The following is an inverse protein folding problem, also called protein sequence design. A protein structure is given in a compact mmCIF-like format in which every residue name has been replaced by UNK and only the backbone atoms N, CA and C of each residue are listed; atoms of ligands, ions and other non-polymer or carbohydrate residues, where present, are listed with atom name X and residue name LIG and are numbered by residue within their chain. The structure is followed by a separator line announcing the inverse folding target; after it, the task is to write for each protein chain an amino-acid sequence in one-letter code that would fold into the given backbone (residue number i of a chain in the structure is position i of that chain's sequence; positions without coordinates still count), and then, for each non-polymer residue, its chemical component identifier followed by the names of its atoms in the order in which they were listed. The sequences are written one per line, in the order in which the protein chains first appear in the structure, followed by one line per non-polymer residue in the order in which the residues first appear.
data_IF_139874177539
#
_entry.id   IF_139874177539
#
_cell.length_a   1.000
_cell.length_b   1.000
_cell.length_c   1.000
_cell.angle_alpha   90.00
_cell.angle_beta   90.00
_cell.angle_gamma   90.00
#
_symmetry.space_group_name_H-M   'P 1'
#
loop_
_entity.id
_entity.type
_entity.pdbx_description
1 polymer ?
#
# COMPACT_ATOMS: atom_id res chain seq x y z
N UNK A 1 -32.00 -13.24 3.87
CA UNK A 1 -31.51 -12.34 4.55
C UNK A 1 -30.08 -12.66 4.96
N UNK A 2 -29.31 -11.69 4.38
CA UNK A 2 -27.61 -11.81 4.61
C UNK A 2 -27.11 -12.43 5.98
N UNK A 3 -26.27 -12.95 5.86
CA UNK A 3 -25.57 -13.18 7.17
C UNK A 3 -23.96 -12.71 6.79
N UNK A 4 -23.51 -12.20 8.37
CA UNK A 4 -22.38 -11.92 8.03
C UNK A 4 -21.04 -12.50 7.25
N UNK A 5 -20.91 -13.89 6.97
CA UNK A 5 -20.53 -14.69 6.18
C UNK A 5 -20.53 -14.26 4.36
N UNK A 6 -21.85 -14.07 4.17
CA UNK A 6 -21.70 -13.86 3.02
C UNK A 6 -21.58 -12.23 2.58
N UNK A 7 -21.81 -10.98 3.67
CA UNK A 7 -21.55 -10.10 4.00
C UNK A 7 -19.77 -9.79 3.60
N UNK A 8 -19.30 -10.31 4.58
CA UNK A 8 -17.66 -10.89 4.16
C UNK A 8 -17.06 -11.41 3.11
N UNK A 9 -17.84 -12.48 2.16
CA UNK A 9 -17.42 -12.62 0.55
C UNK A 9 -17.90 -11.79 -0.12
N UNK A 10 -18.62 -10.89 -0.02
CA UNK A 10 -19.07 -9.96 -0.98
C UNK A 10 -18.11 -8.87 -0.93
N UNK A 11 -17.78 -7.68 0.48
CA UNK A 11 -16.28 -7.36 0.88
C UNK A 11 -15.51 -7.79 0.42
N UNK A 12 -15.15 -9.19 0.17
CA UNK A 12 -13.98 -9.59 -0.33
C UNK A 12 -13.51 -9.48 -2.04
N UNK A 13 -14.55 -9.57 -2.56
CA UNK A 13 -14.87 -9.59 -3.96
C UNK A 13 -15.30 -8.80 -4.76
N UNK A 14 -15.56 -7.78 -4.08
CA UNK A 14 -16.69 -7.21 -4.47
C UNK A 14 -17.86 -7.21 -4.94
N UNK A 15 -18.49 -8.50 -4.92
CA UNK A 15 -19.61 -9.00 -5.58
C UNK A 15 -20.39 -8.28 -5.53
N UNK A 16 -20.93 -7.74 -6.69
CA UNK A 16 -22.41 -7.08 -6.64
C UNK A 16 -22.23 -5.66 -5.98
N UNK A 17 -21.07 -4.89 -5.45
CA UNK A 17 -20.78 -4.13 -4.42
C UNK A 17 -19.55 -2.93 -5.92
N UNK A 18 -20.00 -1.78 -5.59
CA UNK A 18 -18.86 -0.99 -6.05
C UNK A 18 -17.76 -0.61 -5.31
N UNK A 19 -16.46 -1.03 -6.19
CA UNK A 19 -14.99 -0.76 -5.32
C UNK A 19 -15.37 1.02 -4.60
N UNK A 20 -14.47 1.53 -3.90
CA UNK A 20 -14.63 2.42 -2.77
C UNK A 20 -14.13 3.38 -4.36
N UNK A 21 -12.58 3.18 -4.59
CA UNK A 21 -11.98 4.19 -5.71
C UNK A 21 -13.23 4.88 -6.88
N UNK A 22 -14.18 3.72 -7.55
CA UNK A 22 -15.22 4.09 -8.38
C UNK A 22 -16.33 5.08 -7.74
N UNK A 23 -16.67 4.73 -5.97
CA UNK A 23 -17.19 5.58 -5.59
C UNK A 23 -17.04 7.12 -4.92
N UNK A 24 -15.44 6.99 -4.72
CA UNK A 24 -14.70 8.27 -4.62
C UNK A 24 -14.90 9.30 -6.16
N UNK A 25 -15.13 8.43 -7.52
CA UNK A 25 -14.84 9.12 -8.69
C UNK A 25 -16.10 9.89 -8.93
N UNK A 26 -17.46 9.11 -8.40
CA UNK A 26 -18.15 8.98 -8.74
C UNK A 26 -18.99 10.18 -7.80
N UNK A 27 -18.49 10.53 -6.76
CA UNK A 27 -18.50 11.84 -5.58
C UNK A 27 -17.95 12.82 -6.35
N UNK A 28 -16.57 12.87 -6.91
CA UNK A 28 -15.98 14.22 -7.45
C UNK A 28 -16.42 14.78 -8.73
N UNK A 29 -17.19 13.58 -9.59
CA UNK A 29 -18.25 14.15 -10.84
C UNK A 29 -19.57 14.41 -9.98
N UNK A 30 -19.97 14.36 -8.71
CA UNK A 30 -21.16 14.76 -9.08
C UNK A 30 -23.00 14.18 -8.82
N UNK A 31 -22.12 12.63 -8.98
CA UNK A 31 -22.94 11.80 -8.82
C UNK A 31 -23.76 11.19 -7.78
N UNK A 32 -23.63 12.15 -6.85
CA UNK A 32 -23.92 11.21 -4.79
C UNK A 32 -25.29 10.76 -5.56
N UNK A 33 -26.46 11.20 -5.71
CA UNK A 33 -27.52 10.89 -5.88
C UNK A 33 -27.40 9.09 -6.19
N UNK A 34 -26.56 8.83 -7.62
CA UNK A 34 -26.33 7.49 -7.32
C UNK A 34 -25.79 6.67 -6.42
N UNK A 35 -25.13 7.11 -5.71
CA UNK A 35 -24.14 6.44 -4.67
C UNK A 35 -25.34 5.99 -3.35
N UNK A 36 -26.01 7.08 -3.40
CA UNK A 36 -26.98 7.11 -2.49
C UNK A 36 -28.45 5.93 -2.98
N UNK A 37 -28.17 6.10 -4.59
CA UNK A 37 -29.60 4.90 -4.24
C UNK A 37 -28.93 3.61 -4.42
N UNK A 38 -27.61 3.67 -4.70
CA UNK A 38 -26.84 2.19 -4.38
C UNK A 38 -26.64 1.61 -3.13
N UNK A 39 -26.60 2.44 -2.48
CA UNK A 39 -26.79 2.30 -0.60
C UNK A 39 -27.83 1.90 -0.20
N UNK A 40 -28.79 2.29 -1.03
CA UNK A 40 -30.37 2.01 -0.28
C UNK A 40 -30.96 0.56 -0.66
N UNK A 41 -29.98 0.25 -2.06
CA UNK A 41 -30.24 -0.80 -2.47
C UNK A 41 -29.53 -2.11 -1.80
N UNK A 42 -28.48 -1.74 -0.41
CA UNK A 42 -27.68 -2.67 0.48
C UNK A 42 -26.04 -2.61 -0.22
N UNK A 43 -25.92 -1.70 -1.13
CA UNK A 43 -24.45 -1.48 -1.62
C UNK A 43 -23.60 -1.04 -0.32
N UNK A 44 -22.98 -2.38 0.57
CA UNK A 44 -22.05 -1.66 1.74
C UNK A 44 -21.00 -0.16 1.31
N UNK A 45 -20.36 -0.28 0.45
CA UNK A 45 -19.36 0.61 0.04
C UNK A 45 -20.03 1.98 0.07
N UNK A 46 -21.26 1.80 -0.79
CA UNK A 46 -21.75 2.91 -0.82
C UNK A 46 -22.93 3.72 0.39
N UNK A 47 -22.70 2.62 1.07
CA UNK A 47 -23.53 3.29 2.26
C UNK A 47 -22.78 3.59 3.09
N UNK A 48 -21.54 3.33 2.80
CA UNK A 48 -20.30 4.03 4.09
C UNK A 48 -19.99 5.25 3.61
N UNK A 49 -19.83 5.02 2.18
CA UNK A 49 -19.55 6.89 1.83
C UNK A 49 -20.30 7.56 2.39
N UNK A 50 -22.10 7.08 1.68
CA UNK A 50 -23.07 8.45 2.18
C UNK A 50 -22.90 8.16 3.90
N UNK A 51 -22.81 7.28 4.65
CA UNK A 51 -22.83 8.06 6.00
C UNK A 51 -21.45 8.79 6.43
N UNK A 52 -20.55 8.18 6.04
CA UNK A 52 -19.44 9.46 6.18
C UNK A 52 -19.40 11.09 6.09
N UNK A 53 -20.36 10.90 4.80
CA UNK A 53 -20.77 12.32 4.24
C UNK A 53 -22.43 12.69 5.16
N UNK A 54 -22.76 11.69 5.51
CA UNK A 54 -24.17 12.37 6.59
C UNK A 54 -23.31 12.89 7.88
N UNK A 55 -22.39 11.96 8.38
CA UNK A 55 -21.86 12.17 9.68
C UNK A 55 -20.73 13.76 9.55
N UNK A 56 -20.55 13.79 8.50
CA UNK A 56 -19.53 15.01 7.99
C UNK A 56 -20.35 16.81 7.91
N UNK A 57 -21.83 16.36 8.59
CA UNK A 57 -22.80 17.38 8.06
C UNK A 57 -23.47 17.45 9.18
N UNK A 58 -22.94 16.36 10.77
CA UNK A 58 -23.42 16.19 12.03
C UNK A 58 -25.00 15.89 11.78
N UNK A 59 -25.30 14.55 10.82
CA UNK A 59 -26.63 14.45 10.89
C UNK A 59 -25.51 12.87 11.02
N UNK A 60 -25.43 12.31 12.58
CA UNK A 60 -24.87 11.49 12.60
C UNK A 60 -26.01 10.09 12.83
N UNK A 61 -27.26 10.48 13.07
CA UNK A 61 -28.30 9.58 13.46
C UNK A 61 -28.49 8.56 11.93
N UNK A 62 -28.48 9.57 10.61
CA UNK A 62 -28.99 9.00 9.51
C UNK A 62 -27.51 8.55 9.14
N UNK A 63 -26.36 9.12 9.58
CA UNK A 63 -25.36 7.67 9.08
C UNK A 63 -25.68 6.30 9.99
N UNK A 64 -25.61 6.33 11.27
CA UNK A 64 -25.88 5.39 12.08
C UNK A 64 -27.00 4.41 11.16
N UNK A 65 -28.50 4.77 10.95
CA UNK A 65 -29.13 4.36 10.43
C UNK A 65 -29.40 3.42 9.68
N UNK A 66 -28.32 3.96 8.68
CA UNK A 66 -28.16 3.49 6.99
C UNK A 66 -26.95 2.48 7.25
N UNK A 67 -25.91 2.60 8.13
CA UNK A 67 -25.02 1.09 8.75
C UNK A 67 -25.48 0.29 9.53
N UNK A 68 -26.45 0.51 9.91
CA UNK A 68 -27.29 -0.61 11.36
C UNK A 68 -27.70 -1.57 10.72
N UNK A 69 -28.22 -1.57 9.72
CA UNK A 69 -29.17 -3.04 8.92
C UNK A 69 -27.84 -4.24 8.75
N UNK A 70 -26.56 -3.58 8.41
CA UNK A 70 -24.92 -4.38 8.07
C UNK A 70 -24.89 -4.98 9.41
N UNK A 71 -24.89 -3.99 10.40
CA UNK A 71 -24.17 -4.18 11.98
C UNK A 71 -24.73 -5.23 12.59
N UNK A 72 -26.09 -5.00 12.65
CA UNK A 72 -27.52 -6.49 13.00
C UNK A 72 -26.77 -7.59 12.42
N UNK A 73 -26.08 -7.83 11.57
CA UNK A 73 -25.76 -9.05 10.83
C UNK A 73 -24.55 -10.26 11.81
N UNK A 74 -24.01 -8.95 12.76
CA UNK A 74 -22.80 -9.49 13.42
C UNK A 74 -21.83 -9.56 12.46
N UNK A 75 -21.80 -8.74 11.48
CA UNK A 75 -20.54 -8.22 10.35
C UNK A 75 -19.20 -7.27 11.09
N UNK A 76 -18.42 -7.43 11.46
CA UNK A 76 -17.50 -6.40 12.03
C UNK A 76 -17.33 -5.46 11.39
N UNK A 77 -17.20 -5.65 10.27
CA UNK A 77 -16.59 -4.21 9.15
C UNK A 77 -17.92 -2.87 9.45
N UNK A 78 -18.26 -3.11 9.49
CA UNK A 78 -19.93 -3.26 9.88
C UNK A 78 -20.22 -2.25 11.21
N UNK A 79 -19.74 -3.29 11.94
CA UNK A 79 -19.60 -2.55 14.16
C UNK A 79 -18.51 -1.20 13.71
N UNK A 80 -17.10 -2.03 13.38
CA UNK A 80 -16.49 -1.19 13.54
C UNK A 80 -17.11 0.55 13.02
N UNK A 81 -17.63 0.13 11.52
CA UNK A 81 -17.59 1.81 10.98
C UNK A 81 -18.88 2.23 11.72
N UNK A 82 -19.77 2.09 12.55
CA UNK A 82 -20.60 2.22 13.38
C UNK A 82 -19.95 2.70 14.89
N UNK A 83 -19.16 1.90 15.66
CA UNK A 83 -18.05 2.32 16.72
C UNK A 83 -17.39 3.79 16.21
N UNK A 84 -16.61 3.86 15.07
CA UNK A 84 -16.18 5.37 14.14
C UNK A 84 -16.70 6.64 14.50
N UNK A 85 -18.35 6.06 13.69
CA UNK A 85 -18.94 6.89 14.00
C UNK A 85 -19.80 7.76 15.28
N UNK A 86 -19.80 6.65 16.34
CA UNK A 86 -20.14 7.02 17.31
C UNK A 86 -19.52 7.82 17.94
N UNK A 87 -17.66 7.30 17.87
CA UNK A 87 -16.16 7.85 18.24
C UNK A 87 -16.66 9.19 18.09
N UNK A 88 -16.31 9.72 16.54
CA UNK A 88 -15.73 10.91 16.03
C UNK A 88 -17.38 11.72 16.24
N UNK A 89 -18.86 10.97 16.68
CA UNK A 89 -20.13 12.19 17.76
C UNK A 89 -19.93 12.27 18.87
N UNK A 90 -18.82 12.12 19.65
CA UNK A 90 -18.79 12.38 20.83
C UNK A 90 -19.29 11.37 22.04
N UNK A 91 -19.73 10.32 21.32
CA UNK A 91 -20.45 9.00 22.07
C UNK A 91 -19.14 8.22 22.25
N UNK A 92 -18.34 8.39 22.82
CA UNK A 92 -17.33 7.49 23.60
C UNK A 92 -17.08 6.00 23.97
N UNK A 93 -18.14 6.17 25.08
CA UNK A 93 -19.05 5.07 25.71
C UNK A 93 -20.02 4.16 25.29
N UNK A 94 -20.92 4.61 23.78
CA UNK A 94 -21.68 3.47 23.02
C UNK A 94 -20.75 3.10 21.77
N UNK A 95 -19.69 3.56 21.83
CA UNK A 95 -18.19 3.22 20.63
C UNK A 95 -17.86 1.67 21.36
N UNK A 96 -17.27 2.47 22.51
CA UNK A 96 -16.86 1.09 23.10
C UNK A 96 -17.51 0.24 23.82
N UNK A 97 -18.73 0.07 24.08
CA UNK A 97 -19.67 -0.87 24.39
C UNK A 97 -19.71 -1.50 23.26
N UNK A 98 -20.22 -1.43 22.13
CA UNK A 98 -20.05 -1.98 21.05
C UNK A 98 -18.96 -2.56 20.37
N UNK A 99 -17.92 -1.99 20.23
CA UNK A 99 -16.86 -2.54 20.02
C UNK A 99 -15.98 -4.03 21.06
N UNK A 100 -16.22 -3.47 22.51
CA UNK A 100 -15.82 -4.44 23.17
C UNK A 100 -16.84 -5.54 23.11
N UNK A 101 -18.36 -5.69 23.27
CA UNK A 101 -19.28 -6.54 23.01
C UNK A 101 -18.94 -7.81 21.68
N UNK A 102 -18.42 -6.73 20.92
CA UNK A 102 -17.57 -7.36 19.24
C UNK A 102 -16.61 -8.20 19.93
N UNK A 103 -15.72 -7.65 20.54
CA UNK A 103 -14.32 -8.07 20.98
C UNK A 103 -14.32 -9.44 21.94
N UNK A 104 -15.95 -9.90 22.78
CA UNK A 104 -15.64 -11.11 23.74
C UNK A 104 -16.27 -11.89 22.68
N UNK A 105 -16.81 -12.02 21.13
CA UNK A 105 -16.68 -12.83 20.25
C UNK A 105 -15.79 -13.94 19.95
N UNK A 106 -14.72 -13.07 20.11
CA UNK A 106 -13.22 -13.55 19.61
C UNK A 106 -12.49 -13.10 18.68
N UNK A 107 -13.63 -11.91 17.55
CA UNK A 107 -12.89 -11.80 16.44
C UNK A 107 -11.51 -10.84 16.85
N UNK A 108 -10.16 -11.18 16.24
CA UNK A 108 -9.07 -10.65 16.25
C UNK A 108 -9.42 -9.01 15.93
N UNK A 109 -9.98 -8.58 15.01
CA UNK A 109 -9.57 -7.24 14.78
C UNK A 109 -10.26 -6.48 15.44
N UNK A 110 -11.66 -7.20 15.99
CA UNK A 110 -12.56 -6.42 17.31
C UNK A 110 -12.12 -5.90 18.78
N UNK A 111 -10.98 -6.99 19.28
CA UNK A 111 -10.18 -6.88 20.23
C UNK A 111 -9.29 -5.64 20.10
N UNK A 112 -8.42 -5.63 19.13
CA UNK A 112 -7.84 -4.64 18.50
C UNK A 112 -7.89 -3.19 18.73
N UNK A 113 -9.21 -2.99 17.92
CA UNK A 113 -10.20 -1.81 18.18
C UNK A 113 -10.81 -1.49 19.22
N UNK A 114 -11.41 -2.45 19.85
CA UNK A 114 -11.89 -1.72 21.23
C UNK A 114 -10.81 -1.79 22.12
N UNK A 115 -9.65 -2.41 22.04
CA UNK A 115 -8.45 -1.80 23.33
C UNK A 115 -7.94 -0.20 22.98
N UNK A 116 -7.96 -0.14 21.28
CA UNK A 116 -7.54 1.16 20.83
C UNK A 116 -8.21 2.68 21.44
N UNK A 117 -10.09 1.68 21.07
CA UNK A 117 -11.11 3.21 21.50
C UNK A 117 -10.41 3.43 22.89
N UNK A 118 -10.70 1.76 23.81
CA UNK A 118 -10.40 1.85 25.47
C UNK A 118 -9.13 3.26 25.86
N UNK A 119 -7.97 3.03 24.95
CA UNK A 119 -6.52 3.63 25.36
C UNK A 119 -6.98 5.06 24.94
N UNK A 120 -7.54 5.46 23.82
CA UNK A 120 -7.91 6.71 23.61
C UNK A 120 -8.69 7.76 24.58
N UNK A 121 -9.81 6.99 24.93
CA UNK A 121 -10.60 7.69 26.50
C UNK A 121 -10.32 7.65 27.74
N UNK A 122 -8.70 7.05 27.55
CA UNK A 122 -7.53 6.90 28.35
C UNK A 122 -7.93 6.18 29.90
N UNK A 123 -8.87 5.16 29.68
CA UNK A 123 -9.53 3.93 29.99
C UNK A 123 -8.50 2.58 29.86
N UNK A 124 -7.65 3.07 29.88
CA UNK A 124 -6.17 2.13 29.38
C UNK A 124 -6.39 0.94 30.36
N UNK A 125 -6.37 0.76 31.60
CA UNK A 125 -6.27 -0.73 32.60
C UNK A 125 -7.36 -1.40 31.98
N UNK A 126 -8.26 -1.15 30.94
CA UNK A 126 -9.14 -1.92 30.27
C UNK A 126 -9.13 -2.20 29.62
N UNK A 127 -8.46 -1.70 28.55
CA UNK A 127 -7.39 -2.00 27.13
C UNK A 127 -6.65 -3.08 27.51
N UNK A 128 -5.83 -2.49 28.80
CA UNK A 128 -4.52 -3.68 29.02
C UNK A 128 -5.47 -5.30 29.55
N UNK A 129 -6.51 -5.17 30.37
CA UNK A 129 -7.23 -6.43 30.71
C UNK A 129 -7.75 -7.26 29.53
N UNK A 130 -8.08 -6.13 28.47
CA UNK A 130 -8.71 -7.04 27.22
C UNK A 130 -7.60 -7.60 26.51
N UNK A 131 -6.36 -7.00 26.08
CA UNK A 131 -5.34 -7.51 25.19
C UNK A 131 -4.45 -8.62 26.42
N UNK A 132 -3.73 -8.45 27.34
CA UNK A 132 -3.35 -9.59 28.45
C UNK A 132 -3.50 -11.10 27.84
N UNK A 133 -4.53 -11.32 27.94
CA UNK A 133 -5.17 -12.48 27.78
C UNK A 133 -4.54 -13.38 26.33
N UNK A 134 -4.58 -12.26 25.64
CA UNK A 134 -4.59 -12.54 24.17
C UNK A 134 -2.90 -12.17 23.41
N UNK A 135 -2.13 -11.53 24.52
CA UNK A 135 -0.87 -11.68 24.27
C UNK A 135 -0.35 -12.28 23.10
N UNK A 136 0.02 -13.60 23.25
CA UNK A 136 -0.05 -14.99 22.48
C UNK A 136 -0.33 -14.83 21.05
N UNK A 137 -0.47 -13.21 20.65
CA UNK A 137 -0.94 -12.94 19.39
C UNK A 137 -0.25 -12.00 18.98
N UNK A 138 0.78 -12.50 17.91
CA UNK A 138 1.50 -10.67 17.63
C UNK A 138 0.78 -9.73 17.82
N UNK A 139 -0.61 -9.60 17.20
CA UNK A 139 -1.40 -8.44 16.60
C UNK A 139 -1.52 -7.45 17.76
N UNK A 140 -1.95 -8.65 19.07
CA UNK A 140 -2.57 -8.31 20.51
C UNK A 140 -1.11 -7.78 21.44
N UNK A 141 0.03 -8.02 21.32
CA UNK A 141 1.33 -7.79 21.08
C UNK A 141 1.69 -6.55 20.58
N UNK A 142 1.41 -6.12 19.97
CA UNK A 142 1.79 -5.13 19.02
C UNK A 142 0.70 -4.02 19.43
N UNK A 143 -0.70 -4.33 19.45
CA UNK A 143 -1.88 -2.88 20.11
C UNK A 143 -1.17 -2.58 21.09
N UNK A 144 -0.53 -3.56 22.11
CA UNK A 144 0.00 -3.13 23.80
C UNK A 144 1.06 -2.44 23.42
N UNK A 145 2.21 -2.71 22.94
CA UNK A 145 3.34 -1.78 22.97
C UNK A 145 2.75 -0.57 21.89
N UNK A 146 1.44 -0.12 21.06
CA UNK A 146 1.26 0.99 20.66
C UNK A 146 0.51 1.82 22.07
N UNK A 147 -0.42 1.49 22.11
CA UNK A 147 -1.27 1.97 23.41
C UNK A 147 -0.43 2.38 24.94
N UNK A 148 0.67 1.60 25.06
CA UNK A 148 1.21 2.13 26.26
C UNK A 148 2.40 3.02 25.92
N UNK A 149 2.49 4.00 24.65
CA UNK A 149 3.30 4.69 24.42
C UNK A 149 2.73 6.14 25.19
N UNK A 150 4.25 6.63 25.75
CA UNK A 150 3.55 7.55 26.61
C UNK A 150 2.92 7.61 28.17
N UNK A 151 2.57 6.65 28.03
CA UNK A 151 1.99 6.20 29.65
C UNK A 151 2.79 5.77 31.01
N UNK A 152 3.91 5.72 30.55
CA UNK A 152 4.73 5.18 31.50
C UNK A 152 4.84 3.83 31.93
N UNK A 153 4.12 2.67 31.08
CA UNK A 153 3.76 1.69 31.53
C UNK A 153 4.55 0.26 30.70
N UNK A 154 6.02 1.04 30.78
CA UNK A 154 7.35 0.54 29.76
C UNK A 154 7.62 -0.41 30.15
N UNK A 155 7.71 -0.75 31.95
CA UNK A 155 8.48 -1.71 32.93
C UNK A 155 7.35 -3.16 31.98
N UNK A 156 5.82 -2.95 32.64
CA UNK A 156 4.79 -3.90 32.96
C UNK A 156 5.02 -4.43 31.11
N UNK A 157 4.65 -3.38 29.93
CA UNK A 157 4.73 -4.29 28.79
C UNK A 157 5.97 -4.99 28.07
N UNK A 158 7.11 -4.57 28.91
CA UNK A 158 8.42 -5.35 28.83
C UNK A 158 8.23 -6.69 29.42
N UNK A 159 7.72 -6.85 30.31
CA UNK A 159 7.31 -7.93 30.92
C UNK A 159 6.36 -9.12 30.43
N UNK A 160 5.59 -8.77 29.74
CA UNK A 160 4.00 -9.07 28.93
C UNK A 160 4.92 -9.72 27.69
N UNK A 161 5.60 -9.03 27.05
CA UNK A 161 6.62 -9.36 25.75
C UNK A 161 7.62 -10.80 25.96
N UNK A 162 8.01 -10.42 26.97
CA UNK A 162 8.72 -11.40 27.51
C UNK A 162 8.17 -13.00 27.88
N UNK A 163 6.72 -13.12 27.95
CA UNK A 163 5.85 -13.95 27.67
C UNK A 163 5.90 -14.34 26.57
N UNK A 164 5.47 -13.53 26.16
CA UNK A 164 5.33 -13.47 24.57
C UNK A 164 6.61 -14.14 23.73
N UNK A 165 7.66 -13.59 23.98
CA UNK A 165 8.48 -14.20 23.37
C UNK A 165 8.93 -15.52 23.67
N UNK A 166 8.80 -15.60 25.08
CA UNK A 166 9.07 -17.32 25.73
C UNK A 166 8.39 -18.70 24.68
N UNK A 167 6.77 -18.20 24.80
CA UNK A 167 5.69 -18.66 23.94
C UNK A 167 6.15 -18.60 22.28
N UNK A 168 6.52 -18.14 21.78
CA UNK A 168 6.45 -17.94 20.50
C UNK A 168 7.94 -19.05 19.70
N UNK A 169 7.45 -19.84 18.80
CA UNK A 169 8.49 -20.63 18.01
C UNK A 169 9.78 -19.83 17.63
N UNK A 170 10.84 -20.46 17.40
CA UNK A 170 12.22 -19.89 17.70
C UNK A 170 12.69 -18.80 16.08
N UNK A 171 11.75 -19.31 15.00
CA UNK A 171 11.44 -18.54 13.74
C UNK A 171 10.53 -17.25 13.62
N UNK A 172 9.77 -17.43 15.10
CA UNK A 172 8.83 -15.86 15.19
C UNK A 172 9.63 -14.82 16.37
N UNK A 173 10.60 -15.49 17.05
CA UNK A 173 11.05 -14.56 18.07
C UNK A 173 11.58 -13.08 17.64
N UNK A 174 11.79 -12.59 16.28
CA UNK A 174 12.04 -11.69 15.70
C UNK A 174 11.37 -10.98 15.84
N UNK A 175 9.79 -10.88 16.02
CA UNK A 175 8.70 -10.41 16.26
C UNK A 175 8.84 -9.39 17.59
N UNK A 176 8.71 -10.43 18.87
CA UNK A 176 8.94 -10.30 19.81
C UNK A 176 10.07 -9.08 20.08
N UNK A 177 11.33 -9.48 19.57
CA UNK A 177 12.37 -8.85 19.99
C UNK A 177 12.50 -7.56 19.45
N UNK A 178 11.21 -7.06 17.65
CA UNK A 178 11.10 -6.16 17.57
C UNK A 178 10.22 -5.44 18.38
N UNK A 179 9.49 -5.60 19.04
CA UNK A 179 8.91 -5.10 19.83
C UNK A 179 9.41 -4.71 21.10
N UNK A 180 9.99 -5.44 21.61
CA UNK A 180 10.62 -5.19 22.96
C UNK A 180 11.13 -4.55 22.53
N UNK A 181 13.12 -4.24 21.45
CA UNK A 181 13.61 -2.98 21.37
C UNK A 181 12.65 -1.49 20.86
N UNK A 182 11.19 -1.19 20.13
CA UNK A 182 10.52 -0.44 20.31
C UNK A 182 10.36 0.35 21.98
N UNK A 183 10.07 -0.81 22.47
CA UNK A 183 9.52 -0.47 23.77
C UNK A 183 11.06 -0.05 24.97
N UNK A 184 12.01 -0.34 25.00
CA UNK A 184 13.25 -0.21 25.35
C UNK A 184 13.90 0.74 24.87
N UNK A 185 13.78 0.96 23.21
CA UNK A 185 14.63 2.34 22.92
C UNK A 185 13.62 3.68 23.44
N UNK A 186 12.29 3.75 23.74
CA UNK A 186 11.83 4.75 24.24
C UNK A 186 11.44 4.92 25.64
N UNK A 187 11.56 4.23 26.45
CA UNK A 187 12.07 3.75 28.04
C UNK A 187 13.71 4.47 27.92
N UNK A 188 14.29 4.80 26.89
CA UNK A 188 15.83 5.09 27.19
C UNK A 188 17.02 4.32 27.18
N UNK A 189 16.67 2.76 27.27
CA UNK A 189 17.22 1.45 27.41
C UNK A 189 17.68 1.14 26.21
N UNK A 190 18.84 1.83 25.48
CA UNK A 190 19.08 2.00 23.75
C UNK A 190 20.45 1.28 23.88
N UNK A 191 21.16 0.47 24.62
CA UNK A 191 21.90 -0.55 24.74
C UNK A 191 20.98 -2.17 24.76
N UNK A 192 19.63 -2.10 25.56
CA UNK A 192 19.23 -3.30 25.93
C UNK A 192 18.34 -3.45 24.16
N UNK A 193 18.00 -2.68 23.71
CA UNK A 193 16.90 -2.38 22.34
C UNK A 193 17.96 -3.21 21.75
N UNK A 194 19.02 -2.72 21.17
CA UNK A 194 20.45 -2.90 20.14
C UNK A 194 21.00 -4.35 20.89
N UNK A 195 20.92 -4.90 22.25
CA UNK A 195 21.62 -6.21 22.24
C UNK A 195 20.24 -7.17 21.94
N UNK A 196 18.85 -6.55 21.78
CA UNK A 196 17.53 -7.67 21.39
C UNK A 196 17.71 -7.54 20.40
N UNK A 197 17.78 -6.98 19.40
CA UNK A 197 18.01 -6.74 17.93
C UNK A 197 19.20 -7.83 17.57
N UNK A 198 19.84 -7.68 17.88
CA UNK A 198 21.64 -8.20 17.55
C UNK A 198 21.44 -9.40 17.61
N UNK A 199 20.55 -10.04 18.81
CA UNK A 199 20.52 -11.45 18.58
C UNK A 199 19.65 -12.38 18.03
N UNK A 200 18.77 -11.23 17.15
CA UNK A 200 17.87 -11.60 15.74
C UNK A 200 18.45 -11.64 14.95
N UNK A 201 19.65 -10.88 14.32
CA UNK A 201 19.98 -10.52 13.07
C UNK A 201 19.87 -11.79 12.64
N UNK A 202 20.87 -12.89 12.40
CA UNK A 202 21.16 -14.11 12.37
C UNK A 202 20.46 -15.02 12.79
N UNK A 203 19.83 -15.84 12.84
CA UNK A 203 19.41 -17.40 13.06
C UNK A 203 19.38 -18.33 11.93
N UNK A 204 19.48 -19.68 12.70
CA UNK A 204 19.65 -20.62 11.87
C UNK A 204 19.86 -19.98 10.55
N UNK A 205 20.87 -19.81 9.97
CA UNK A 205 21.45 -19.32 8.49
C UNK A 205 20.54 -18.47 8.28
N UNK A 206 19.79 -17.40 8.84
CA UNK A 206 18.28 -16.52 8.10
C UNK A 206 18.94 -15.12 8.59
N UNK A 207 19.14 -14.39 7.51
CA UNK A 207 18.91 -12.76 8.15
C UNK A 207 17.89 -12.28 8.08
N UNK A 208 17.18 -11.70 9.03
CA UNK A 208 16.35 -11.32 9.17
C UNK A 208 16.06 -9.57 8.82
N UNK A 209 15.61 -9.30 7.44
CA UNK A 209 15.65 -8.15 6.84
C UNK A 209 15.14 -7.04 7.81
N UNK A 210 14.08 -7.43 8.20
CA UNK A 210 13.80 -6.26 9.21
C UNK A 210 13.76 -5.88 10.43
N UNK A 211 14.84 -7.03 10.87
CA UNK A 211 15.62 -6.86 12.19
C UNK A 211 16.78 -6.15 11.54
N UNK A 212 16.96 -6.38 10.79
CA UNK A 212 18.57 -5.40 10.04
C UNK A 212 17.60 -3.49 9.77
N UNK A 213 16.84 -3.59 9.31
CA UNK A 213 16.53 -2.51 9.00
C UNK A 213 15.75 -1.55 10.56
N UNK A 214 15.12 -2.37 11.48
CA UNK A 214 15.33 -1.65 13.04
C UNK A 214 16.53 -1.48 13.55
N UNK A 215 17.70 -2.32 13.42
CA UNK A 215 18.54 -2.08 14.05
C UNK A 215 19.66 -1.35 13.62
N UNK A 216 19.58 -1.04 12.13
CA UNK A 216 20.76 -0.02 11.41
C UNK A 216 19.24 1.43 11.62
N UNK A 217 18.37 1.62 11.60
CA UNK A 217 17.69 2.62 12.33
C UNK A 217 17.71 2.80 13.76
N UNK A 218 17.92 2.25 14.27
CA UNK A 218 18.29 2.57 15.94
C UNK A 218 19.61 2.93 15.85
N UNK A 219 20.46 2.75 15.33
CA UNK A 219 21.62 2.80 15.50
C UNK A 219 21.90 3.91 15.06
N UNK A 220 21.60 4.46 13.83
CA UNK A 220 21.36 5.56 12.81
C UNK A 220 20.86 7.13 13.99
N UNK A 221 19.49 6.92 14.44
CA UNK A 221 18.75 7.92 15.34
C UNK A 221 19.85 8.31 16.52
N UNK A 222 20.30 7.01 17.27
CA UNK A 222 21.26 7.45 18.53
C UNK A 222 22.98 7.31 17.96
N UNK A 223 23.22 7.83 16.77
CA UNK A 223 24.44 8.12 16.26
C UNK A 223 25.36 6.79 16.33
N UNK A 224 25.19 5.75 16.54
CA UNK A 224 26.37 4.61 16.79
C UNK A 224 26.47 3.92 15.36
N UNK A 225 27.82 5.13 14.75
CA UNK A 225 28.10 4.86 13.36
C UNK A 225 28.75 3.75 13.29
N UNK A 226 29.54 3.50 14.30
CA UNK A 226 31.09 2.01 14.46
C UNK A 226 30.01 1.44 14.62
N UNK A 227 28.92 0.60 15.13
CA UNK A 227 28.16 -0.06 14.96
C UNK A 227 27.18 -0.73 14.19
N UNK A 228 27.01 0.59 13.47
CA UNK A 228 26.48 0.47 11.88
C UNK A 228 27.07 -0.02 10.78
N UNK A 229 28.35 0.65 10.87
CA UNK A 229 29.32 -0.07 9.92
C UNK A 229 29.61 -1.60 10.49
N UNK A 230 29.41 -1.63 10.94
CA UNK A 230 29.87 -3.44 11.55
C UNK A 230 28.63 -3.99 11.39
N UNK A 231 27.51 -3.63 11.26
CA UNK A 231 26.21 -4.01 10.57
C UNK A 231 26.31 -4.72 9.36
N UNK A 232 26.92 -3.39 8.65
CA UNK A 232 26.78 -3.20 7.05
C UNK A 232 28.10 -4.26 6.72
N UNK A 233 28.72 -4.35 7.38
CA UNK A 233 30.26 -5.23 6.65
C UNK A 233 30.26 -6.77 7.33
N UNK A 234 29.08 -7.03 8.32
CA UNK A 234 28.46 -8.23 9.03
C UNK A 234 27.37 -8.56 7.98
N UNK A 235 26.50 -9.27 8.87
CA UNK A 235 25.00 -9.47 8.19
C UNK A 235 23.99 -8.89 8.13
N UNK A 236 23.90 -7.47 8.17
CA UNK A 236 22.98 -6.69 7.57
C UNK A 236 23.42 -6.20 6.14
N UNK A 237 24.80 -5.95 5.65
CA UNK A 237 25.12 -5.90 3.90
C UNK A 237 24.52 -4.59 3.17
N UNK A 238 23.78 -4.39 2.22
CA UNK A 238 23.09 -3.75 1.17
C UNK A 238 22.23 -3.34 2.43
N UNK A 239 21.39 -3.82 3.27
CA UNK A 239 20.46 -3.70 3.59
C UNK A 239 20.43 -2.49 5.05
N UNK A 240 21.31 -2.87 5.58
CA UNK A 240 21.71 -1.98 6.31
C UNK A 240 22.56 -0.48 5.88
N UNK A 241 23.41 -0.24 4.36
CA UNK A 241 23.56 0.49 4.19
C UNK A 241 22.49 1.46 3.62
N UNK A 242 21.62 0.69 2.77
CA UNK A 242 20.43 1.56 2.23
C UNK A 242 19.77 2.23 3.47
N UNK A 243 19.38 1.54 4.65
CA UNK A 243 18.97 2.56 5.96
C UNK A 243 19.95 3.49 6.43
N UNK A 244 21.35 3.83 6.38
CA UNK A 244 22.13 4.24 6.84
C UNK A 244 22.12 5.34 5.79
N UNK A 245 22.18 5.24 4.64
CA UNK A 245 22.03 6.58 3.12
C UNK A 245 20.82 6.96 3.44
N UNK A 246 19.59 6.52 3.83
CA UNK A 246 18.42 7.07 3.68
C UNK A 246 18.52 7.81 5.26
N UNK A 247 18.98 7.78 5.95
CA UNK A 247 19.12 8.52 7.71
C UNK A 247 20.52 9.70 7.04
N UNK A 248 21.20 9.62 6.35
CA UNK A 248 22.11 10.75 6.25
C UNK A 248 21.54 11.69 5.37
N UNK A 249 20.88 11.16 4.18
CA UNK A 249 19.81 12.36 3.32
C UNK A 249 19.13 13.15 4.30
N UNK A 250 18.44 12.42 4.92
CA UNK A 250 17.26 13.39 5.62
C UNK A 250 17.67 13.88 7.19
N UNK A 251 19.22 13.96 7.20
CA UNK A 251 20.00 14.93 7.98
C UNK A 251 20.71 15.83 7.14
N UNK A 252 20.50 15.72 5.66
CA UNK A 252 21.03 16.73 4.68
C UNK A 252 22.55 16.68 4.45
N UNK A 253 22.90 15.50 5.20
CA UNK A 253 24.57 14.72 4.07
C UNK A 253 24.23 14.37 2.91
N UNK A 254 23.77 14.49 1.72
CA UNK A 254 23.40 13.74 0.56
C UNK A 254 25.13 13.31 0.21
N UNK A 255 25.77 14.01 0.55
CA UNK A 255 27.15 13.63 -0.18
C UNK A 255 28.06 12.35 0.14
N UNK A 256 27.75 12.17 1.72
CA UNK A 256 27.77 10.65 2.51
C UNK A 256 27.03 9.61 2.30
N UNK A 257 25.79 10.17 2.34
CA UNK A 257 24.63 9.13 1.03
C UNK A 257 25.24 7.92 -0.22
N UNK A 258 25.82 9.20 -1.07
CA UNK A 258 26.21 8.83 -2.32
C UNK A 258 27.20 7.97 -2.10
N UNK A 259 28.66 8.66 -1.48
CA UNK A 259 29.67 7.68 -1.26
C UNK A 259 29.74 6.27 -0.29
N UNK A 260 28.12 6.37 0.36
CA UNK A 260 27.99 4.46 0.82
C UNK A 260 27.80 4.09 -0.31
N UNK A 261 26.17 4.17 -1.37
CA UNK A 261 25.76 3.90 -2.35
C UNK A 261 26.68 3.41 -3.30
N UNK A 262 27.53 4.53 -3.78
CA UNK A 262 28.84 4.22 -4.93
C UNK A 262 29.00 3.16 -5.23
N UNK A 263 29.91 2.55 -4.33
CA UNK A 263 30.40 1.39 -4.11
C UNK A 263 29.31 0.36 -4.40
N UNK A 264 28.13 -0.01 -3.99
CA UNK A 264 26.93 -0.56 -3.80
C UNK A 264 27.12 -0.61 -5.68
N UNK A 265 26.53 -0.05 -6.13
CA UNK A 265 26.23 0.88 -7.59
C UNK A 265 27.14 -0.10 -8.28
N UNK A 266 28.44 0.52 -8.13
CA UNK A 266 29.45 -0.20 -9.14
C UNK A 266 29.24 -1.55 -9.28
N UNK A 267 28.67 -1.95 -8.48
CA UNK A 267 28.70 -3.90 -8.65
C UNK A 267 27.44 -4.19 -9.43
N UNK A 268 26.92 -2.83 -10.26
CA UNK A 268 25.95 -3.28 -11.32
C UNK A 268 24.80 -4.32 -10.97
N UNK A 269 24.51 -4.15 -9.72
CA UNK A 269 23.05 -4.65 -8.58
C UNK A 269 22.24 -3.67 -9.68
N UNK A 270 20.64 -4.23 -9.72
CA UNK A 270 19.82 -2.72 -9.99
C UNK A 270 19.50 -2.15 -8.53
N UNK A 271 18.89 -2.40 -7.73
CA UNK A 271 18.92 -2.29 -6.76
C UNK A 271 19.69 -0.65 -5.65
N UNK A 272 21.38 -1.28 -5.52
CA UNK A 272 21.98 0.29 -5.08
C UNK A 272 21.92 1.27 -6.36
N UNK A 273 22.02 0.35 -7.63
CA UNK A 273 22.11 1.69 -8.27
C UNK A 273 20.62 2.39 -8.78
N UNK A 274 19.54 1.98 -8.59
CA UNK A 274 18.13 2.76 -8.02
C UNK A 274 18.41 3.97 -7.25
N UNK A 275 18.49 3.41 -5.94
CA UNK A 275 19.01 3.99 -4.75
C UNK A 275 19.64 5.10 -5.04
N UNK A 276 20.81 5.09 -5.09
CA UNK A 276 21.56 5.92 -5.79
C UNK A 276 21.14 7.08 -6.87
N UNK A 277 20.43 6.76 -7.81
CA UNK A 277 19.92 7.47 -9.12
C UNK A 277 18.83 8.22 -8.53
N UNK A 278 17.98 7.86 -7.91
CA UNK A 278 16.87 8.48 -7.08
C UNK A 278 17.46 9.49 -6.38
N UNK A 279 18.34 9.35 -5.52
CA UNK A 279 19.03 10.18 -4.48
C UNK A 279 19.70 11.60 -5.30
N UNK A 280 20.83 10.73 -6.46
CA UNK A 280 21.10 11.91 -7.41
C UNK A 280 20.07 12.79 -8.16
N UNK A 281 18.92 12.08 -8.28
CA UNK A 281 17.83 13.01 -9.00
C UNK A 281 17.04 14.29 -7.95
N UNK A 282 17.20 14.19 -6.78
CA UNK A 282 16.60 14.83 -5.76
C UNK A 282 17.47 15.72 -5.14
N UNK A 283 19.33 15.20 -5.24
CA UNK A 283 19.82 16.47 -5.25
C UNK A 283 20.50 17.86 -6.24
N UNK A 284 19.44 17.26 -7.77
CA UNK A 284 19.57 17.80 -8.90
C UNK A 284 20.90 17.29 -9.80
N UNK A 285 21.42 16.07 -9.60
CA UNK A 285 22.03 15.68 -10.49
C UNK A 285 21.89 14.72 -11.33
N UNK A 286 21.50 14.96 -11.84
CA UNK A 286 20.41 13.99 -13.21
C UNK A 286 20.89 13.42 -14.36
N UNK A 287 22.16 13.98 -14.46
CA UNK A 287 23.72 13.43 -15.76
C UNK A 287 24.22 12.59 -14.92
N UNK A 288 24.35 12.20 -13.70
CA UNK A 288 24.96 11.31 -12.82
C UNK A 288 24.13 10.03 -13.07
N UNK A 289 22.85 10.30 -12.30
CA UNK A 289 21.51 9.41 -12.19
C UNK A 289 21.54 8.64 -13.31
N UNK A 290 21.48 9.27 -14.28
CA UNK A 290 21.14 8.91 -15.71
C UNK A 290 22.58 7.49 -16.26
N UNK A 291 23.67 8.03 -16.05
CA UNK A 291 24.94 7.38 -16.07
C UNK A 291 24.91 6.17 -15.13
N UNK A 292 24.54 6.29 -13.97
CA UNK A 292 24.40 4.59 -12.98
C UNK A 292 23.33 3.84 -13.64
N UNK A 293 22.23 4.40 -13.69
CA UNK A 293 20.93 3.49 -14.43
C UNK A 293 21.38 3.09 -15.73
N UNK A 294 21.91 4.12 -16.71
CA UNK A 294 22.30 3.37 -17.68
C UNK A 294 23.50 2.26 -18.03
N UNK A 295 24.32 2.14 -16.87
CA UNK A 295 25.18 1.16 -16.90
C UNK A 295 24.51 -0.04 -15.63
N UNK A 296 23.30 -0.03 -15.02
CA UNK A 296 22.58 -1.41 -14.59
C UNK A 296 21.76 -1.94 -15.52
N UNK A 297 21.53 -1.18 -17.12
CA UNK A 297 20.49 -1.45 -17.70
C UNK A 297 21.48 -2.63 -18.85
N UNK A 298 22.73 -2.34 -18.85
CA UNK A 298 23.71 -2.99 -19.71
C UNK A 298 23.97 -4.70 -18.57
N UNK A 299 23.47 -3.78 -17.33
CA UNK A 299 24.27 -5.30 -16.43
C UNK A 299 23.03 -6.58 -16.21
N UNK A 300 21.54 -6.16 -16.64
CA UNK A 300 20.89 -7.55 -16.60
C UNK A 300 19.52 -6.83 -16.96
N UNK A 301 18.93 -7.74 -17.85
CA UNK A 301 17.09 -7.44 -18.38
C UNK A 301 16.28 -7.98 -17.36
N UNK A 302 16.13 -6.22 -16.39
CA UNK A 302 15.13 -6.22 -15.37
C UNK A 302 14.01 -5.46 -16.04
N UNK A 303 12.48 -5.80 -16.20
CA UNK A 303 11.78 -5.03 -16.63
C UNK A 303 11.15 -3.81 -15.73
N UNK A 304 11.40 -4.29 -14.94
CA UNK A 304 11.24 -3.44 -13.24
C UNK A 304 12.24 -2.01 -13.72
N UNK A 305 13.50 -2.34 -13.99
CA UNK A 305 14.82 -1.61 -13.72
C UNK A 305 14.40 -0.40 -15.00
N UNK A 306 13.76 -0.95 -16.05
CA UNK A 306 13.61 0.19 -17.52
C UNK A 306 12.82 0.70 -17.39
N UNK A 307 11.34 0.41 -15.91
CA UNK A 307 10.49 1.06 -16.21
C UNK A 307 11.00 2.03 -14.86
N UNK A 308 11.75 2.03 -13.93
CA UNK A 308 11.70 3.37 -12.92
C UNK A 308 12.89 4.15 -13.85
N UNK A 309 13.90 3.44 -14.46
CA UNK A 309 14.55 4.34 -15.35
C UNK A 309 13.83 5.18 -16.45
N UNK A 310 12.76 5.06 -16.89
CA UNK A 310 11.77 5.75 -17.81
C UNK A 310 11.10 6.98 -16.74
N UNK A 311 10.83 6.67 -15.75
CA UNK A 311 10.02 7.65 -15.23
C UNK A 311 11.05 8.63 -14.36
N UNK A 312 12.44 8.09 -13.95
CA UNK A 312 13.41 9.27 -13.95
C UNK A 312 13.87 10.01 -15.07
N UNK A 313 13.63 9.17 -16.04
CA UNK A 313 14.02 10.29 -17.54
C UNK A 313 12.97 11.36 -17.62
N UNK A 314 11.61 11.28 -17.61
CA UNK A 314 10.41 12.30 -17.74
C UNK A 314 10.68 13.20 -16.34
N UNK A 315 10.51 12.34 -15.57
CA UNK A 315 10.02 13.29 -13.67
C UNK A 315 12.07 14.22 -14.12
N UNK A 316 12.86 14.09 -14.80
CA UNK A 316 13.86 14.99 -14.70
C UNK A 316 13.80 15.56 -16.17
N UNK A 317 13.10 15.77 -16.79
CA UNK A 317 12.76 16.21 -18.18
C UNK A 317 13.37 15.85 -19.68
N UNK A 318 13.96 14.52 -19.51
CA UNK A 318 15.20 14.11 -20.57
C UNK A 318 14.50 13.07 -21.34
N UNK A 319 13.50 13.25 -21.61
CA UNK A 319 12.39 12.16 -22.64
C UNK A 319 12.96 11.99 -23.71
N UNK A 320 13.56 12.89 -24.50
CA UNK A 320 14.36 12.78 -25.83
C UNK A 320 15.66 12.06 -25.84
N UNK A 321 16.35 12.28 -25.03
CA UNK A 321 17.81 11.28 -24.15
C UNK A 321 16.94 9.71 -24.09
N UNK A 322 16.04 9.73 -23.69
CA UNK A 322 15.73 8.28 -22.95
C UNK A 322 15.37 7.40 -24.20
N UNK A 323 14.53 8.50 -25.27
CA UNK A 323 14.51 7.73 -26.11
C UNK A 323 15.42 7.12 -27.10
N UNK A 324 16.46 8.10 -26.92
CA UNK A 324 17.55 7.69 -27.59
C UNK A 324 18.33 6.14 -27.63
N UNK A 325 17.99 6.02 -26.17
CA UNK A 325 19.07 5.24 -24.99
C UNK A 325 18.21 3.93 -25.75
N UNK A 326 16.52 4.38 -25.29
CA UNK A 326 15.88 2.94 -25.84
C UNK A 326 16.12 2.76 -27.61
N UNK A 327 16.47 3.58 -28.24
CA UNK A 327 16.60 3.25 -29.45
C UNK A 327 17.67 2.69 -29.99
N UNK A 328 18.97 2.59 -29.10
CA UNK A 328 19.96 2.03 -29.20
C UNK A 328 19.72 0.73 -28.33
N UNK A 329 19.06 0.49 -27.50
CA UNK A 329 18.78 -0.84 -27.01
C UNK A 329 18.42 -1.58 -27.92
N UNK A 330 17.28 -1.03 -28.75
CA UNK A 330 16.08 -1.55 -29.77
C UNK A 330 16.94 -2.12 -30.96
N UNK A 331 18.17 -1.45 -31.45
CA UNK A 331 18.92 -1.86 -32.10
C UNK A 331 19.96 -3.13 -31.38
N UNK A 332 19.71 -3.74 -30.42
CA UNK A 332 20.36 -4.50 -30.20
C UNK A 332 20.02 -6.26 -30.51
N UNK A 333 20.13 -7.26 -30.02
CA UNK A 333 19.86 -8.16 -30.61
C UNK A 333 18.31 -9.11 -30.42
N UNK A 334 17.76 -8.37 -29.26
CA UNK A 334 16.42 -8.88 -29.43
C UNK A 334 15.54 -7.47 -29.72
N UNK A 335 16.05 -6.51 -30.45
CA UNK A 335 15.00 -5.79 -30.98
C UNK A 335 14.02 -4.58 -30.13
N UNK A 336 13.24 -3.77 -30.58
CA UNK A 336 12.24 -3.17 -29.95
C UNK A 336 11.36 -4.76 -29.31
N UNK A 337 11.77 -5.12 -27.90
CA UNK A 337 10.18 -5.56 -26.80
C UNK A 337 9.57 -4.90 -26.82
N UNK A 338 8.48 -5.54 -26.62
CA UNK A 338 6.75 -4.98 -25.72
C UNK A 338 7.52 -4.02 -24.52
N UNK A 339 8.14 -4.01 -23.88
CA UNK A 339 7.99 -3.91 -22.79
C UNK A 339 9.32 -2.07 -22.86
N UNK A 340 10.29 -2.25 -24.04
CA UNK A 340 10.77 -1.33 -24.54
C UNK A 340 10.12 -0.33 -25.23
N UNK A 341 8.99 -0.93 -25.74
CA UNK A 341 7.81 0.08 -26.95
C UNK A 341 7.11 0.70 -25.68
N UNK A 342 6.93 0.04 -24.29
CA UNK A 342 5.72 0.48 -23.57
C UNK A 342 6.55 1.72 -22.86
N UNK A 343 7.93 1.55 -22.63
CA UNK A 343 8.53 2.90 -21.62
C UNK A 343 8.93 3.76 -22.98
N UNK A 344 8.58 3.65 -23.98
CA UNK A 344 9.11 4.72 -25.14
C UNK A 344 7.59 5.71 -25.47
N UNK A 345 6.39 4.77 -25.68
CA UNK A 345 5.12 5.33 -25.57
C UNK A 345 4.63 6.66 -24.41
N UNK A 346 5.41 5.92 -23.06
CA UNK A 346 5.38 6.79 -22.07
C UNK A 346 6.01 7.84 -22.13
N UNK A 347 7.55 7.49 -22.38
CA UNK A 347 8.44 9.00 -22.68
C UNK A 347 7.77 9.76 -23.73
N UNK A 348 7.36 9.37 -24.81
CA UNK A 348 6.76 10.06 -25.68
C UNK A 348 5.92 11.12 -25.24
N UNK A 349 4.63 10.50 -24.21
CA UNK A 349 3.58 10.81 -23.69
C UNK A 349 4.13 12.29 -22.91
N UNK A 350 5.02 11.78 -22.42
CA UNK A 350 5.60 12.68 -21.02
C UNK A 350 6.52 14.12 -21.50
N UNK A 351 7.33 13.90 -22.66
CA UNK A 351 7.71 14.73 -23.58
C UNK A 351 6.89 15.76 -24.49
N UNK A 352 5.41 15.55 -24.28
CA UNK A 352 4.05 16.06 -24.99
C UNK A 352 4.05 15.37 -26.42
N UNK A 353 4.26 14.70 -26.95
CA UNK A 353 4.46 13.67 -28.17
C UNK A 353 3.39 12.92 -28.23
N UNK A 354 2.14 12.87 -26.83
CA UNK A 354 1.28 11.96 -26.90
C UNK A 354 0.31 11.71 -28.36
N UNK A 355 0.60 12.33 -29.56
CA UNK A 355 -0.20 11.99 -30.35
C UNK A 355 0.53 10.91 -31.46
N UNK A 356 1.40 11.05 -30.99
CA UNK A 356 2.82 10.14 -32.08
C UNK A 356 2.83 8.77 -31.23
N UNK A 357 2.72 8.96 -30.02
CA UNK A 357 2.99 7.56 -29.49
C UNK A 357 1.36 6.42 -29.49
N UNK A 358 0.13 7.26 -29.69
CA UNK A 358 -0.72 7.11 -30.45
C UNK A 358 -0.58 6.83 -31.84
N UNK A 359 -0.07 7.02 -31.86
CA UNK A 359 0.12 6.43 -34.13
C UNK A 359 0.77 5.48 -33.97
N UNK A 360 2.16 5.35 -32.97
CA UNK A 360 2.68 4.15 -33.65
C UNK A 360 2.50 3.04 -32.71
N UNK A 361 1.60 3.52 -31.20
CA UNK A 361 0.78 1.93 -30.86
C UNK A 361 -0.22 1.55 -32.29
N UNK A 362 -1.04 2.47 -32.63
CA UNK A 362 -2.21 1.71 -33.43
C UNK A 362 -1.32 0.88 -34.86
N UNK A 363 -0.08 1.33 -34.86
CA UNK A 363 0.68 0.61 -36.61
C UNK A 363 1.69 -0.54 -35.94
N UNK A 364 1.75 -0.46 -34.63
CA UNK A 364 2.12 -1.65 -33.86
C UNK A 364 1.36 -3.25 -33.79
N UNK A 365 2.31 -4.21 -34.36
CA UNK A 365 1.84 -5.67 -34.92
C UNK A 365 0.98 -6.17 -33.82
N UNK A 366 1.06 -5.49 -32.24
CA UNK A 366 0.26 -5.91 -31.11
C UNK A 366 -0.64 -5.42 -30.82
N UNK A 367 -1.04 -4.40 -31.82
CA UNK A 367 -1.88 -3.16 -31.22
C UNK A 367 -3.21 -3.67 -30.86
N UNK A 368 -3.71 -5.16 -31.64
CA UNK A 368 -5.15 -5.41 -31.08
C UNK A 368 -5.45 -6.52 -30.01
N UNK A 369 -3.78 -6.32 -29.32
CA UNK A 369 -3.64 -7.09 -27.54
C UNK A 369 -4.17 -6.55 -26.86
N UNK A 370 -5.04 -7.31 -25.42
CA UNK A 370 -5.60 -6.90 -25.00
C UNK A 370 -4.49 -5.79 -23.65
N UNK A 371 -3.49 -6.00 -23.56
CA UNK A 371 -2.70 -4.79 -23.06
C UNK A 371 -2.29 -3.26 -23.68
N UNK A 372 -2.04 -3.56 -25.09
CA UNK A 372 -1.85 -2.56 -25.94
C UNK A 372 -2.72 -1.37 -26.09
N UNK A 373 -4.36 -2.28 -26.55
CA UNK A 373 -5.59 -1.82 -26.36
C UNK A 373 -5.84 -0.85 -24.97
N UNK A 374 -5.25 -1.74 -23.80
CA UNK A 374 -5.37 -0.69 -22.27
C UNK A 374 -4.51 0.60 -22.54
N UNK A 375 -3.52 0.26 -23.24
CA UNK A 375 -2.19 1.49 -22.60
C UNK A 375 -2.57 2.71 -24.04
N UNK A 376 -3.36 2.40 -24.79
CA UNK A 376 -4.05 2.85 -26.25
C UNK A 376 -5.15 4.11 -25.14
N UNK A 377 -5.63 3.15 -25.14
CA UNK A 377 -6.82 4.27 -24.10
C UNK A 377 -6.78 4.72 -23.63
N UNK A 378 -5.17 4.56 -22.24
CA UNK A 378 -5.03 5.53 -21.31
C UNK A 378 -4.21 6.82 -22.23
N UNK A 379 -3.39 6.76 -22.99
CA UNK A 379 -3.01 7.91 -24.12
C UNK A 379 -3.98 8.35 -25.00
N UNK A 380 -5.34 8.09 -25.21
CA UNK A 380 -6.18 8.96 -25.80
C UNK A 380 -6.67 9.41 -24.22
N UNK A 381 -7.12 9.48 -23.27
CA UNK A 381 -7.40 9.30 -22.27
C UNK A 381 -6.48 10.67 -21.96
N UNK A 382 -5.28 10.25 -21.73
CA UNK A 382 -4.62 11.49 -21.27
C UNK A 382 -4.33 12.94 -22.71
N UNK A 383 -4.73 12.60 -23.95
CA UNK A 383 -4.67 13.18 -24.97
C UNK A 383 -6.26 14.66 -24.90
N UNK A 384 -7.34 13.86 -24.54
CA UNK A 384 -8.39 13.94 -24.03
C UNK A 384 -9.46 13.74 -25.27
N UNK A 385 -8.99 12.89 -25.56
CA UNK A 385 -9.94 12.04 -26.15
C UNK A 385 -10.75 10.40 -25.86
N UNK A 386 -11.41 10.98 -25.20
CA UNK A 386 -12.15 10.15 -23.78
C UNK A 386 -13.03 9.34 -24.80
N UNK A 387 -13.78 10.03 -25.80
CA UNK A 387 -14.77 9.24 -26.56
C UNK A 387 -14.17 7.69 -27.40
N UNK A 388 -13.03 8.23 -27.70
CA UNK A 388 -12.33 6.99 -28.68
C UNK A 388 -11.43 6.58 -27.86
N UNK A 389 -11.21 6.58 -26.84
CA UNK A 389 -10.61 5.98 -25.37
C UNK A 389 -11.78 4.96 -25.28
N UNK A 390 -13.34 5.52 -25.19
CA UNK A 390 -14.20 4.38 -24.90
C UNK A 390 -14.68 3.23 -25.91
N UNK A 391 -14.49 4.26 -27.15
CA UNK A 391 -14.60 2.81 -28.51
C UNK A 391 -13.90 2.04 -28.64
N UNK A 392 -12.18 2.10 -28.23
CA UNK A 392 -11.42 1.40 -28.31
C UNK A 392 -10.95 0.29 -27.05
N UNK A 393 -11.45 0.67 -26.12
CA UNK A 393 -12.03 -0.20 -24.70
C UNK A 393 -13.13 -1.51 -25.03
N UNK A 394 -14.50 -0.81 -25.44
CA UNK A 394 -15.22 -1.59 -26.14
C UNK A 394 -15.01 -2.34 -27.11
N UNK A 395 -14.42 -1.93 -28.18
CA UNK A 395 -14.31 -2.82 -29.39
C UNK A 395 -12.70 -3.93 -28.72
N UNK A 396 -11.96 -3.86 -27.72
CA UNK A 396 -11.06 -4.95 -27.47
C UNK A 396 -11.48 -6.12 -26.99
N UNK A 397 -10.13 -7.10 -27.05
CA UNK A 397 -10.53 -8.69 -26.42
C UNK A 397 -10.91 -9.39 -25.56
N UNK A 398 -10.52 -7.97 -24.55
CA UNK A 398 -10.76 -7.97 -22.65
C UNK A 398 -11.01 -7.57 -22.46
N UNK A 399 -12.59 -7.25 -21.76
CA UNK A 399 -13.11 -5.79 -20.79
C UNK A 399 -12.69 -6.41 -19.19
N UNK A 400 -11.82 -7.34 -18.68
CA UNK A 400 -11.84 -7.36 -17.28
C UNK A 400 -10.95 -6.38 -16.27
N UNK A 401 -9.66 -6.48 -17.43
CA UNK A 401 -8.35 -5.41 -16.97
C UNK A 401 -8.84 -4.09 -17.78
N UNK A 402 -9.93 -3.64 -18.36
CA UNK A 402 -10.09 -2.48 -18.70
C UNK A 402 -11.05 -1.63 -18.34
N UNK A 403 -11.70 -2.45 -17.11
CA UNK A 403 -13.06 -2.11 -16.44
C UNK A 403 -12.57 -0.94 -16.14
N UNK A 404 -11.74 -0.79 -14.96
CA UNK A 404 -11.74 0.54 -13.66
C UNK A 404 -11.36 1.54 -15.38
N UNK A 405 -10.38 1.73 -16.09
CA UNK A 405 -10.60 2.96 -16.69
C UNK A 405 -11.60 3.44 -17.70
N UNK A 406 -12.18 2.13 -18.06
CA UNK A 406 -13.67 2.47 -19.02
C UNK A 406 -14.61 3.00 -17.87
N UNK A 407 -15.05 2.67 -16.65
CA UNK A 407 -15.46 2.77 -15.66
C UNK A 407 -15.55 4.56 -15.33
N UNK A 408 -14.12 4.71 -15.08
CA UNK A 408 -13.33 6.34 -14.46
C UNK A 408 -14.04 7.28 -16.02
N UNK A 409 -13.72 6.94 -17.40
CA UNK A 409 -14.13 7.69 -18.33
C UNK A 409 -15.61 7.99 -18.63
N UNK A 410 -16.58 7.22 -18.46
CA UNK A 410 -18.14 7.20 -18.45
C UNK A 410 -18.69 7.95 -17.39
N UNK A 411 -17.84 7.97 -16.01
CA UNK A 411 -18.37 8.49 -15.16
C UNK A 411 -18.20 10.51 -15.11
N UNK A 412 -16.81 10.06 -15.86
CA UNK A 412 -16.17 11.62 -15.94
C UNK A 412 -17.44 12.41 -17.37
N UNK A 413 -17.87 11.58 -17.99
CA UNK A 413 -18.53 11.79 -19.25
C UNK A 413 -19.92 11.97 -18.60
N UNK A 414 -20.24 12.12 -17.84
CA UNK A 414 -22.04 11.77 -17.14
C UNK A 414 -22.44 10.60 -17.15
N UNK A 415 -21.81 9.48 -17.54
CA UNK A 415 -22.70 7.79 -18.10
C UNK A 415 -22.14 7.63 -16.64
N UNK A 416 -22.85 7.86 -15.48
CA UNK A 416 -22.74 7.55 -14.26
C UNK A 416 -23.78 5.88 -14.29
N UNK A 417 -24.13 6.38 -14.79
CA UNK A 417 -25.51 4.66 -14.59
C UNK A 417 -25.19 3.49 -15.14
N UNK A 418 -24.46 3.79 -16.60
CA UNK A 418 -24.07 2.92 -17.57
C UNK A 418 -22.08 2.64 -17.06
N UNK A 419 -21.55 3.31 -16.22
CA UNK A 419 -20.85 2.70 -15.45
C UNK A 419 -20.67 1.66 -13.97
N UNK A 420 -21.66 1.82 -13.66
CA UNK A 420 -22.26 1.20 -12.38
C UNK A 420 -23.45 -0.05 -12.62
N UNK A 421 -24.08 0.28 -13.71
CA UNK A 421 -24.64 -1.15 -14.06
C UNK A 421 -23.20 -2.40 -14.76
N UNK A 422 -21.98 -1.60 -15.39
CA UNK A 422 -21.10 -2.38 -15.77
C UNK A 422 -20.29 -2.75 -14.70
N UNK A 423 -19.87 -2.24 -13.64
CA UNK A 423 -19.29 -2.56 -12.46
C UNK A 423 -19.72 -3.55 -11.73
N UNK A 424 -21.01 -3.67 -11.72
CA UNK A 424 -22.14 -4.51 -10.84
C UNK A 424 -21.91 -6.02 -11.37
N UNK A 425 -21.92 -6.26 -12.61
CA UNK A 425 -21.99 -7.41 -13.18
C UNK A 425 -21.10 -8.30 -12.20
N UNK A 426 -21.62 -9.85 -11.88
CA UNK A 426 -20.59 -10.64 -11.37
C UNK A 426 -19.46 -11.04 -12.34
N UNK A 427 -18.32 -10.96 -11.57
CA UNK A 427 -16.86 -10.99 -11.79
C UNK A 427 -16.97 -12.67 -12.27
N UNK A 428 -18.03 -13.66 -11.84
CA UNK A 428 -18.32 -14.60 -11.77
C UNK A 428 -19.67 -15.39 -12.04
N UNK A 429 -19.73 -15.59 -13.05
CA UNK A 429 -21.28 -16.69 -13.08
C UNK A 429 -21.43 -17.53 -12.23
N UNK A 430 -22.94 -16.96 -11.24
CA UNK A 430 -23.16 -17.87 -10.28
C UNK A 430 -22.89 -19.54 -10.03
N UNK A 431 -22.35 -20.49 -9.08
CA UNK A 431 -22.16 -21.89 -9.74
C UNK A 431 -23.33 -22.44 -10.09
N UNK A 432 -23.20 -23.13 -11.07
CA UNK A 432 -24.40 -23.44 -11.95
C UNK A 432 -25.11 -24.61 -10.76
N UNK A 433 -26.37 -24.19 -10.29
CA UNK A 433 -26.43 -25.24 -9.67
C UNK A 433 -26.73 -26.74 -9.85
N UNK A 434 -26.37 -26.99 -8.79
CA UNK A 434 -25.66 -29.01 -9.37
C UNK A 434 -27.17 -29.69 -9.89
N UNK A 435 -27.31 -30.04 -10.81
CA UNK A 435 -27.72 -31.11 -11.81
C UNK A 435 -28.29 -32.08 -11.27
N UNK A 436 -27.70 -32.84 -10.02
CA UNK A 436 -27.88 -33.84 -9.06
C UNK A 436 -27.87 -33.45 -7.77
N UNK A 437 -28.93 -33.51 -7.19
CA UNK A 437 -29.48 -32.95 -6.10
C UNK A 437 -28.96 -34.28 -4.59
#
# INVERSE_FOLDING_TARGET
MENAAELDRRARLYDGWIAPHHIDVLIEHGHVREVQRLAEEGDWYCARAIAARHAARGRHEDALALLTPFADTGWWYAVESIAELLADSGRADEAIELAVGHAESGDRAAVNYAAELLARDGRVDEAFALLRPRIRHWCHAQALVRISDGLGRDEQVLEELREFAAAAPPRERWRAAQLRATVLERSGRVDDAVAALQQQVHVQHVTFVNIVEHLADLLARHGRHEELRALIDGHGGDQAAYRLAGHLEQAGDVDGAMELLEPLAASGRPNPSVLLAELLVRAGRADEALSVLRRALVGGEEDWLLHTWAELMAASGRTEEALTVLDELADGPFGMTWELFEQRLGLLAAGGRIGQAVQELREHPRSGEWYATWRLSELLAADGRDEEALEVLESGPDHSMSTDLRARLLIGRGRAEEAVAMLRRPRFPPPEPDLWG
#
